data_IF_040151559259
#
_entry.id   IF_040151559259
#
_cell.length_a   1.000
_cell.length_b   1.000
_cell.length_c   1.000
_cell.angle_alpha   90.00
_cell.angle_beta   90.00
_cell.angle_gamma   90.00
#
_symmetry.space_group_name_H-M   'P 1'
#
loop_
_entity.id
_entity.type
_entity.pdbx_description
1 polymer ?
#
# COMPACT_ATOMS: atom_id res chain seq x y z
N UNK A 1 0.70 -14.97 -55.59
CA UNK A 1 -0.26 -14.76 -54.36
C UNK A 1 0.95 -14.95 -52.95
N UNK A 2 1.64 -13.47 -52.67
CA UNK A 2 2.46 -13.64 -51.21
C UNK A 2 2.13 -12.59 -50.58
N UNK A 3 0.89 -11.46 -50.84
CA UNK A 3 0.79 -10.21 -50.11
C UNK A 3 0.08 -10.19 -49.50
N UNK A 4 0.15 -11.37 -48.43
CA UNK A 4 -0.84 -11.12 -47.33
C UNK A 4 -0.09 -11.30 -45.86
N UNK A 5 1.32 -10.99 -45.96
CA UNK A 5 2.28 -11.24 -44.60
C UNK A 5 2.36 -9.91 -44.59
N UNK A 6 2.74 -9.64 -43.06
CA UNK A 6 2.89 -8.08 -42.18
C UNK A 6 4.46 -8.82 -41.80
N UNK A 7 4.86 -7.58 -41.59
CA UNK A 7 6.22 -7.41 -41.01
C UNK A 7 5.96 -7.53 -39.37
N UNK A 8 6.59 -8.05 -38.31
CA UNK A 8 6.31 -7.80 -37.05
C UNK A 8 7.68 -7.32 -36.72
N UNK A 9 9.01 -7.92 -37.34
CA UNK A 9 10.09 -6.93 -37.29
C UNK A 9 10.49 -6.05 -38.06
N UNK A 10 11.02 -4.80 -38.23
CA UNK A 10 11.18 -3.67 -39.11
C UNK A 10 12.59 -4.52 -39.65
N UNK A 11 12.79 -5.22 -39.60
CA UNK A 11 13.99 -5.63 -40.44
C UNK A 11 13.11 -7.01 -41.24
N UNK A 12 12.06 -6.96 -41.10
CA UNK A 12 11.22 -8.30 -41.88
C UNK A 12 12.08 -9.67 -41.07
N UNK A 13 12.67 -9.53 -40.39
CA UNK A 13 12.88 -11.05 -39.79
C UNK A 13 11.67 -12.15 -38.95
N UNK A 14 11.00 -11.58 -38.99
CA UNK A 14 9.40 -12.17 -38.56
C UNK A 14 8.56 -11.53 -38.86
N UNK A 15 7.44 -12.43 -40.12
CA UNK A 15 6.33 -11.95 -40.74
C UNK A 15 4.79 -12.68 -40.34
N UNK A 16 4.18 -11.85 -40.31
CA UNK A 16 2.81 -12.69 -39.76
C UNK A 16 1.52 -12.81 -40.70
N UNK A 17 0.80 -13.71 -40.77
CA UNK A 17 -0.42 -13.82 -41.82
C UNK A 17 -1.72 -14.31 -40.48
N UNK A 18 -2.38 -13.54 -40.69
CA UNK A 18 -3.85 -13.88 -39.60
C UNK A 18 -4.48 -14.61 -40.71
N UNK A 19 -4.71 -15.98 -40.27
CA UNK A 19 -5.75 -17.05 -40.63
C UNK A 19 -7.01 -16.64 -39.78
N UNK A 20 -7.36 -16.65 -38.98
CA UNK A 20 -8.27 -16.26 -37.64
C UNK A 20 -7.76 -15.26 -36.86
N UNK A 21 -8.86 -14.26 -37.31
CA UNK A 21 -8.86 -13.12 -35.59
C UNK A 21 -9.10 -13.63 -34.20
N UNK A 22 -8.61 -13.00 -33.34
CA UNK A 22 -8.69 -13.07 -32.14
C UNK A 22 -9.24 -11.41 -31.43
N UNK A 23 -9.32 -12.15 -30.20
CA UNK A 23 -10.13 -10.65 -29.62
C UNK A 23 -9.28 -10.17 -27.65
N UNK A 24 -9.43 -8.84 -27.46
CA UNK A 24 -8.85 -8.52 -25.86
C UNK A 24 -7.15 -8.19 -26.51
N UNK A 25 -6.32 -8.30 -24.77
CA UNK A 25 -4.94 -7.80 -25.29
C UNK A 25 -3.99 -8.63 -25.53
N UNK A 26 -2.44 -8.33 -25.89
CA UNK A 26 -1.68 -9.08 -26.14
C UNK A 26 -1.01 -9.59 -24.81
N UNK A 27 -0.41 -10.97 -25.00
CA UNK A 27 0.54 -11.35 -24.15
C UNK A 27 1.94 -10.95 -23.48
N UNK A 28 1.59 -10.19 -22.79
CA UNK A 28 3.00 -9.46 -22.15
C UNK A 28 3.78 -10.77 -21.58
N UNK A 29 4.90 -10.25 -21.49
CA UNK A 29 6.40 -10.68 -20.52
C UNK A 29 5.64 -11.67 -19.58
N UNK A 30 6.59 -12.93 -18.85
CA UNK A 30 5.86 -14.00 -17.80
C UNK A 30 4.47 -14.02 -18.18
N UNK A 31 4.16 -14.19 -19.32
CA UNK A 31 2.47 -14.96 -19.60
C UNK A 31 2.68 -16.25 -19.97
N UNK A 32 1.78 -16.90 -19.33
CA UNK A 32 1.58 -18.47 -19.52
C UNK A 32 0.64 -18.21 -20.82
N UNK A 33 0.93 -18.78 -22.41
CA UNK A 33 0.18 -19.09 -22.90
C UNK A 33 0.35 -20.55 -23.53
N UNK A 34 -1.51 -20.53 -23.67
CA UNK A 34 -2.12 -22.06 -23.98
C UNK A 34 -2.23 -21.77 -25.56
N UNK A 35 -1.30 -23.00 -26.23
CA UNK A 35 -1.06 -22.84 -27.78
C UNK A 35 -1.24 -24.49 -28.50
N UNK A 36 -1.99 -24.20 -29.39
CA UNK A 36 -1.73 -25.40 -30.63
C UNK A 36 -0.86 -24.79 -31.26
N UNK A 37 0.72 -25.65 -32.08
CA UNK A 37 1.11 -24.90 -33.15
C UNK A 37 1.64 -26.03 -33.56
N UNK A 38 2.13 -25.93 -35.21
CA UNK A 38 3.04 -26.79 -35.50
C UNK A 38 4.25 -25.59 -36.94
N UNK A 39 5.58 -26.43 -36.13
CA UNK A 39 6.78 -25.36 -36.70
C UNK A 39 7.29 -26.76 -37.91
N UNK A 40 7.18 -26.06 -39.08
CA UNK A 40 8.00 -26.74 -40.54
C UNK A 40 9.27 -26.03 -41.13
N UNK A 41 9.96 -26.51 -41.44
CA UNK A 41 11.23 -26.03 -42.26
C UNK A 41 10.44 -25.62 -43.62
N UNK A 42 11.47 -24.94 -44.56
CA UNK A 42 10.51 -24.48 -46.00
C UNK A 42 10.23 -25.76 -46.94
N UNK A 43 11.03 -26.90 -46.56
CA UNK A 43 10.33 -27.94 -47.37
C UNK A 43 9.53 -28.67 -46.51
N UNK A 44 8.77 -27.86 -46.29
CA UNK A 44 7.46 -28.16 -45.05
C UNK A 44 7.44 -29.86 -44.35
N UNK A 45 8.73 -29.94 -43.88
CA UNK A 45 9.11 -31.18 -42.93
C UNK A 45 9.13 -30.59 -41.69
N UNK A 46 7.74 -31.28 -40.67
CA UNK A 46 7.71 -30.85 -39.83
C UNK A 46 8.78 -30.65 -38.35
N UNK A 47 9.48 -30.14 -37.48
CA UNK A 47 10.26 -29.98 -36.69
C UNK A 47 9.86 -30.04 -35.37
N UNK A 48 8.94 -29.29 -35.09
CA UNK A 48 8.04 -29.11 -33.92
C UNK A 48 6.26 -28.97 -33.71
N UNK A 49 6.28 -29.43 -32.73
CA UNK A 49 4.31 -29.16 -33.36
C UNK A 49 3.71 -30.24 -31.48
N UNK A 50 2.46 -29.94 -31.40
CA UNK A 50 1.45 -30.29 -30.53
C UNK A 50 0.55 -30.61 -31.12
N UNK A 51 -0.20 -30.71 -32.05
CA UNK A 51 -1.33 -30.68 -32.97
C UNK A 51 -1.84 -32.09 -32.78
N UNK A 52 -2.81 -32.39 -32.57
CA UNK A 52 -3.44 -34.03 -32.12
C UNK A 52 -2.93 -34.06 -30.79
N UNK A 53 -2.16 -33.78 -29.93
CA UNK A 53 -2.36 -33.59 -28.25
C UNK A 53 -4.10 -33.01 -27.58
N UNK A 54 -4.22 -34.53 -26.84
CA UNK A 54 -5.24 -33.78 -26.28
C UNK A 54 -5.33 -32.62 -25.54
N UNK A 55 -4.36 -32.24 -24.69
CA UNK A 55 -3.95 -30.60 -24.06
C UNK A 55 -3.15 -29.99 -24.82
N UNK A 56 -3.57 -28.20 -24.64
CA UNK A 56 -2.73 -27.24 -24.94
C UNK A 56 -0.99 -27.22 -24.78
N UNK A 57 -0.27 -27.21 -25.37
CA UNK A 57 0.84 -26.65 -24.79
C UNK A 57 0.78 -25.31 -23.93
N UNK A 58 1.39 -25.50 -22.94
CA UNK A 58 1.78 -24.44 -22.08
C UNK A 58 2.92 -23.77 -22.25
N UNK A 59 3.33 -22.69 -22.98
CA UNK A 59 4.21 -21.97 -23.34
C UNK A 59 4.47 -20.48 -21.95
N UNK A 60 6.06 -20.20 -21.69
CA UNK A 60 6.12 -19.24 -20.59
C UNK A 60 6.97 -18.22 -21.12
N UNK A 61 6.09 -17.18 -21.59
CA UNK A 61 7.13 -16.30 -22.60
C UNK A 61 8.57 -15.95 -21.76
N UNK A 62 9.51 -15.38 -22.30
CA UNK A 62 11.15 -15.34 -21.81
C UNK A 62 11.49 -16.28 -20.82
N UNK A 63 10.55 -17.79 -21.51
CA UNK A 63 11.90 -18.12 -20.46
C UNK A 63 12.89 -19.52 -21.50
N UNK A 64 12.72 -18.73 -22.46
CA UNK A 64 13.87 -19.64 -22.99
C UNK A 64 13.93 -21.03 -23.68
N UNK A 65 12.53 -21.50 -23.85
CA UNK A 65 12.16 -22.86 -24.36
C UNK A 65 12.34 -23.02 -25.77
N UNK A 66 11.86 -21.61 -26.57
CA UNK A 66 11.98 -21.63 -28.07
C UNK A 66 12.81 -20.51 -28.60
N UNK A 67 12.66 -20.33 -29.81
CA UNK A 67 13.87 -19.24 -30.39
C UNK A 67 12.86 -17.80 -30.34
N UNK A 68 13.96 -16.69 -30.75
CA UNK A 68 13.09 -15.60 -30.06
C UNK A 68 12.43 -15.53 -31.15
N UNK A 69 12.08 -15.99 -32.45
CA UNK A 69 10.97 -15.29 -33.13
C UNK A 69 10.07 -16.14 -32.73
N UNK A 70 9.72 -16.95 -32.37
CA UNK A 70 8.60 -17.78 -31.76
C UNK A 70 7.81 -17.24 -30.64
N UNK A 71 8.86 -16.39 -29.54
CA UNK A 71 7.87 -15.63 -28.72
C UNK A 71 7.72 -14.37 -28.98
N UNK A 72 8.46 -13.58 -29.91
CA UNK A 72 7.74 -12.55 -30.63
C UNK A 72 6.74 -12.37 -31.64
N UNK A 73 6.40 -13.72 -32.28
CA UNK A 73 4.86 -14.02 -32.66
C UNK A 73 3.88 -14.67 -31.75
N UNK A 74 3.98 -15.40 -30.78
CA UNK A 74 3.26 -15.08 -29.42
C UNK A 74 2.95 -13.37 -29.14
N UNK A 75 3.22 -13.02 -28.69
CA UNK A 75 3.37 -11.58 -28.08
C UNK A 75 2.56 -10.81 -29.32
N UNK A 76 2.87 -10.82 -30.66
CA UNK A 76 2.02 -9.88 -32.09
C UNK A 76 0.27 -10.94 -31.71
N UNK A 77 0.00 -12.05 -31.13
CA UNK A 77 -1.64 -12.47 -30.84
C UNK A 77 -2.66 -11.93 -30.17
N UNK A 78 -3.69 -11.82 -30.47
CA UNK A 78 -4.17 -12.11 -29.32
C UNK A 78 -5.24 -13.23 -28.92
N UNK A 79 -5.38 -13.87 -28.07
CA UNK A 79 -6.88 -14.59 -27.42
C UNK A 79 -7.56 -15.29 -28.47
N UNK A 80 -7.77 -16.47 -29.22
CA UNK A 80 -8.77 -16.93 -30.18
C UNK A 80 -7.91 -17.06 -31.72
N UNK A 81 -6.82 -16.25 -31.69
CA UNK A 81 -6.44 -15.94 -33.00
C UNK A 81 -6.00 -17.28 -33.27
N UNK A 82 -6.01 -17.51 -34.97
CA UNK A 82 -4.64 -18.39 -35.37
C UNK A 82 -3.89 -17.74 -36.40
N UNK A 83 -2.32 -17.57 -36.59
CA UNK A 83 -1.64 -17.36 -37.42
C UNK A 83 -0.78 -17.96 -37.94
N UNK A 84 -0.03 -17.35 -38.92
CA UNK A 84 0.91 -17.86 -39.91
C UNK A 84 2.57 -16.99 -39.72
N UNK A 85 3.37 -17.98 -39.72
CA UNK A 85 4.63 -16.95 -39.15
C UNK A 85 5.82 -17.46 -40.35
N UNK A 86 7.02 -16.42 -40.50
CA UNK A 86 7.77 -16.60 -41.38
C UNK A 86 8.88 -15.90 -40.64
N UNK A 87 9.61 -16.99 -40.23
CA UNK A 87 10.83 -16.51 -39.59
C UNK A 87 12.58 -16.80 -39.80
N UNK A 88 13.10 -15.48 -39.90
CA UNK A 88 14.44 -15.55 -40.91
C UNK A 88 15.16 -16.77 -39.60
N UNK A 89 16.38 -17.11 -39.86
CA UNK A 89 17.65 -17.57 -39.05
C UNK A 89 18.32 -16.28 -37.84
N UNK A 90 17.90 -15.90 -37.69
CA UNK A 90 18.62 -14.70 -37.36
C UNK A 90 17.54 -14.52 -35.53
N UNK A 91 16.48 -14.91 -35.94
CA UNK A 91 15.49 -14.80 -35.01
C UNK A 91 14.97 -16.52 -34.91
N UNK A 92 15.17 -17.74 -35.59
CA UNK A 92 15.35 -18.73 -35.62
C UNK A 92 15.89 -19.78 -34.32
N UNK A 93 16.83 -20.41 -35.35
CA UNK A 93 18.13 -21.17 -34.47
C UNK A 93 19.65 -20.65 -35.02
N UNK A 94 19.78 -19.92 -35.85
CA UNK A 94 20.52 -19.01 -36.49
C UNK A 94 21.55 -20.23 -36.98
N UNK A 95 23.26 -19.65 -36.95
CA UNK A 95 24.07 -20.98 -37.76
C UNK A 95 24.71 -22.13 -37.01
N UNK A 96 23.62 -22.37 -35.89
CA UNK A 96 24.03 -23.77 -35.38
C UNK A 96 22.26 -24.50 -35.34
N UNK A 97 21.89 -23.82 -35.80
CA UNK A 97 20.34 -24.85 -35.94
C UNK A 97 19.96 -25.76 -34.29
N UNK A 98 19.22 -26.79 -34.64
CA UNK A 98 19.11 -26.88 -33.35
C UNK A 98 18.95 -28.37 -33.99
N UNK A 99 20.08 -29.61 -33.40
CA UNK A 99 20.15 -30.83 -33.96
C UNK A 99 19.55 -31.90 -32.91
N UNK A 100 18.78 -31.08 -31.70
CA UNK A 100 17.75 -31.83 -30.82
C UNK A 100 16.06 -31.61 -32.21
N UNK A 101 16.20 -31.02 -32.95
CA UNK A 101 14.74 -30.82 -33.43
C UNK A 101 14.89 -31.32 -34.84
N UNK A 102 16.13 -31.68 -35.38
CA UNK A 102 16.72 -32.03 -36.76
C UNK A 102 16.15 -30.26 -37.78
N UNK A 103 16.77 -29.47 -36.89
CA UNK A 103 16.85 -28.14 -37.69
C UNK A 103 17.73 -27.69 -38.35
N UNK A 104 18.21 -27.94 -39.66
CA UNK A 104 19.56 -27.35 -40.29
C UNK A 104 19.88 -25.96 -39.81
N UNK A 105 21.93 -25.63 -39.90
CA UNK A 105 22.10 -24.43 -39.64
C UNK A 105 21.53 -23.31 -40.40
N UNK A 106 21.27 -22.33 -40.09
CA UNK A 106 20.65 -20.87 -40.99
C UNK A 106 19.02 -21.68 -41.69
N UNK A 107 18.62 -22.22 -41.10
CA UNK A 107 17.27 -22.35 -41.41
C UNK A 107 15.72 -21.40 -41.25
N UNK A 108 15.76 -21.11 -42.48
CA UNK A 108 14.22 -20.36 -42.09
C UNK A 108 12.97 -21.30 -41.53
N UNK A 109 12.16 -20.69 -40.76
CA UNK A 109 11.08 -21.26 -40.07
C UNK A 109 9.96 -21.05 -40.67
N UNK A 110 8.81 -21.94 -41.13
CA UNK A 110 6.94 -21.42 -40.70
C UNK A 110 6.81 -22.36 -39.69
N UNK A 111 5.99 -21.45 -38.37
CA UNK A 111 5.12 -21.66 -37.20
C UNK A 111 3.23 -21.45 -38.29
N UNK A 112 2.45 -22.37 -38.21
CA UNK A 112 1.00 -22.25 -37.81
C UNK A 112 0.81 -21.78 -36.10
N UNK A 113 0.33 -20.89 -36.22
CA UNK A 113 0.09 -21.26 -34.47
C UNK A 113 -1.58 -20.71 -34.02
N UNK A 114 -1.85 -21.26 -33.14
CA UNK A 114 -3.57 -21.11 -32.56
C UNK A 114 -2.97 -20.43 -31.16
N UNK A 115 -3.32 -19.41 -30.86
CA UNK A 115 -3.14 -18.57 -29.10
C UNK A 115 -4.92 -18.69 -28.84
N UNK A 116 -5.04 -19.72 -27.94
CA UNK A 116 -6.22 -20.21 -27.03
C UNK A 116 -6.62 -19.22 -25.88
N UNK A 117 -5.08 -19.12 -25.19
CA UNK A 117 -5.41 -17.75 -24.40
C UNK A 117 -3.75 -17.84 -23.44
N UNK A 118 -3.70 -16.57 -22.87
CA UNK A 118 -2.79 -16.26 -21.62
C UNK A 118 -3.34 -16.03 -20.24
N UNK A 119 -2.58 -16.44 -19.73
CA UNK A 119 -2.33 -15.30 -18.49
C UNK A 119 -0.97 -15.05 -17.85
N UNK A 120 -1.09 -13.89 -17.55
CA UNK A 120 -0.08 -13.24 -16.95
C UNK A 120 -0.01 -13.68 -15.31
N UNK A 121 1.61 -14.56 -15.40
CA UNK A 121 1.96 -15.11 -13.86
C UNK A 121 2.68 -14.26 -13.67
N UNK A 122 2.05 -14.08 -12.22
CA UNK A 122 2.53 -12.88 -11.37
C UNK A 122 3.94 -13.54 -10.99
N UNK A 123 4.74 -12.89 -10.58
CA UNK A 123 6.68 -13.51 -10.27
C UNK A 123 6.04 -13.89 -9.03
N UNK A 124 6.32 -14.33 -8.00
CA UNK A 124 6.02 -14.98 -6.68
C UNK A 124 6.88 -14.33 -6.03
N UNK A 125 6.65 -13.50 -5.07
CA UNK A 125 7.15 -12.69 -3.97
C UNK A 125 8.75 -13.00 -3.87
N UNK A 126 8.97 -14.21 -3.56
CA UNK A 126 10.40 -14.42 -3.43
C UNK A 126 11.24 -14.11 -4.43
N UNK A 127 10.82 -14.45 -5.63
CA UNK A 127 11.53 -14.12 -6.50
C UNK A 127 11.50 -12.76 -7.19
N UNK A 128 10.77 -11.43 -6.74
CA UNK A 128 10.89 -10.38 -7.02
C UNK A 128 12.22 -9.56 -6.42
N UNK A 129 12.83 -8.32 -6.84
CA UNK A 129 13.72 -7.91 -6.34
C UNK A 129 13.15 -6.60 -5.65
N UNK A 130 13.89 -6.24 -4.88
CA UNK A 130 13.70 -4.97 -4.05
C UNK A 130 12.96 -4.21 -4.52
N UNK A 131 12.98 -3.77 -5.83
CA UNK A 131 12.38 -2.23 -6.42
C UNK A 131 11.27 -2.92 -6.92
N UNK A 132 10.82 -4.45 -7.24
CA UNK A 132 9.91 -5.20 -8.22
C UNK A 132 8.89 -5.19 -6.73
N UNK A 133 9.21 -5.62 -5.90
CA UNK A 133 8.03 -5.29 -4.82
C UNK A 133 7.59 -4.45 -4.28
N UNK A 134 8.84 -3.12 -4.00
CA UNK A 134 8.37 -1.72 -3.88
C UNK A 134 7.27 -1.05 -4.94
N UNK A 135 7.60 -1.25 -6.14
CA UNK A 135 6.57 -1.26 -6.95
C UNK A 135 5.28 -1.62 -6.85
N UNK A 136 5.49 -2.76 -6.72
CA UNK A 136 3.97 -3.83 -6.22
C UNK A 136 3.27 -3.26 -4.97
N UNK A 137 3.74 -2.85 -3.67
CA UNK A 137 3.44 -1.97 -2.87
C UNK A 137 3.14 -0.92 -2.86
N UNK A 138 3.13 0.10 -3.58
CA UNK A 138 2.90 1.06 -4.56
C UNK A 138 1.48 0.80 -5.03
N UNK A 139 1.57 -0.33 -6.12
CA UNK A 139 0.19 -0.41 -6.93
C UNK A 139 -0.82 -1.16 -6.08
N UNK A 140 -0.47 -1.64 -4.70
CA UNK A 140 -1.45 -1.96 -3.81
C UNK A 140 -2.35 -0.74 -3.29
N UNK A 141 -1.26 -0.29 -2.45
CA UNK A 141 -1.27 1.04 -1.84
C UNK A 141 -2.86 1.85 -2.47
N UNK A 142 -2.04 2.21 -3.73
CA UNK A 142 -3.20 2.79 -4.77
C UNK A 142 -4.45 2.23 -4.80
N UNK A 143 -4.79 0.77 -5.02
CA UNK A 143 -5.92 0.37 -4.95
C UNK A 143 -6.49 0.29 -3.78
N UNK A 144 -5.59 0.09 -2.19
CA UNK A 144 -6.31 0.77 -1.45
C UNK A 144 -7.21 1.50 -0.83
N UNK A 145 -6.43 2.79 -1.44
CA UNK A 145 -6.24 4.10 -1.60
C UNK A 145 -8.00 4.31 -2.49
N UNK A 146 -7.98 3.52 -3.40
CA UNK A 146 -9.45 3.69 -4.17
C UNK A 146 -10.83 3.38 -3.92
N UNK A 147 -10.12 2.15 -2.71
CA UNK A 147 -11.31 1.31 -2.30
C UNK A 147 -11.91 2.79 -0.67
N UNK A 148 -10.95 2.90 -0.09
CA UNK A 148 -10.93 4.13 0.53
C UNK A 148 -11.90 5.48 0.34
N UNK A 149 -11.16 5.59 -0.61
CA UNK A 149 -12.04 6.67 -0.92
C UNK A 149 -13.63 6.48 -1.57
N UNK A 150 -13.78 5.06 -2.10
CA UNK A 150 -15.01 5.15 -1.91
C UNK A 150 -15.79 3.98 -1.11
N UNK A 151 -15.72 4.50 0.29
CA UNK A 151 -15.77 4.24 1.70
C UNK A 151 -15.76 2.78 1.62
N UNK A 152 -15.38 2.00 1.23
CA UNK A 152 -14.99 0.91 1.65
C UNK A 152 -13.86 0.43 2.05
N UNK A 153 -14.40 0.25 3.56
CA UNK A 153 -12.81 0.56 4.17
C UNK A 153 -12.33 -1.05 4.54
N UNK A 154 -13.14 -1.89 4.54
CA UNK A 154 -12.52 -3.20 4.00
C UNK A 154 -11.86 -3.55 3.47
N UNK A 155 -12.35 -3.55 2.35
CA UNK A 155 -11.67 -4.09 1.22
C UNK A 155 -10.31 -3.34 1.15
N UNK A 156 -10.11 -1.89 1.66
CA UNK A 156 -9.00 -0.79 1.54
C UNK A 156 -7.88 -1.54 2.83
N UNK A 157 -8.48 -1.75 3.80
CA UNK A 157 -7.53 -2.66 4.89
C UNK A 157 -7.25 -4.25 4.24
N UNK A 158 -7.48 -5.20 3.62
CA UNK A 158 -7.10 -5.76 2.80
C UNK A 158 -6.21 -5.46 2.19
N UNK A 159 -6.56 -4.55 1.16
CA UNK A 159 -5.75 -4.22 0.32
C UNK A 159 -3.95 -3.78 0.51
N UNK A 160 -3.92 -2.79 2.07
CA UNK A 160 -3.23 -2.09 2.72
C UNK A 160 -2.21 -3.89 3.10
N UNK A 161 -2.97 -4.53 3.97
CA UNK A 161 -2.62 -5.49 4.12
C UNK A 161 -1.65 -6.21 3.20
N UNK A 162 -2.17 -6.86 2.42
CA UNK A 162 -1.63 -7.23 0.71
C UNK A 162 -0.50 -6.69 0.77
N UNK A 163 -0.11 -5.27 0.49
CA UNK A 163 1.09 -4.22 0.41
C UNK A 163 1.84 -4.38 1.31
N UNK A 164 1.65 -4.57 2.73
CA UNK A 164 2.38 -4.31 3.42
C UNK A 164 3.38 -6.00 3.64
N UNK A 165 3.15 -7.10 3.07
CA UNK A 165 3.60 -8.09 2.85
C UNK A 165 4.63 -7.90 1.83
N UNK A 166 4.55 -6.51 0.84
CA UNK A 166 5.87 -6.39 -0.35
C UNK A 166 6.72 -5.31 0.30
N UNK A 167 6.60 -5.04 1.42
CA UNK A 167 7.77 -3.87 1.69
C UNK A 167 9.06 -4.38 2.29
N UNK A 168 9.96 -4.34 1.85
CA UNK A 168 11.30 -4.28 2.11
C UNK A 168 12.23 -3.38 3.04
N UNK A 169 12.52 -3.43 4.30
CA UNK A 169 13.18 -2.55 5.29
C UNK A 169 14.34 -1.82 5.19
N UNK A 170 15.02 -2.99 4.38
CA UNK A 170 16.79 -2.71 4.58
C UNK A 170 17.14 -0.98 4.04
N UNK A 171 15.92 -0.85 3.04
CA UNK A 171 15.89 0.43 2.02
C UNK A 171 14.74 1.60 3.03
N UNK A 172 15.51 2.99 2.88
CA UNK A 172 14.94 4.25 3.58
C UNK A 172 12.81 3.89 2.69
N UNK A 173 13.10 4.03 1.19
CA UNK A 173 11.89 4.06 0.71
C UNK A 173 10.85 2.75 1.61
N UNK A 174 11.50 2.06 2.04
CA UNK A 174 10.83 0.78 2.06
C UNK A 174 10.39 0.49 3.71
N UNK A 175 11.20 1.77 4.19
CA UNK A 175 10.24 1.89 5.65
C UNK A 175 9.51 3.47 5.86
N UNK A 176 9.46 3.88 4.28
CA UNK A 176 8.63 5.13 4.47
C UNK A 176 7.24 4.98 3.93
N UNK A 177 7.28 3.57 3.09
CA UNK A 177 6.03 2.74 2.53
C UNK A 177 5.22 2.16 3.19
N UNK A 178 6.00 1.54 4.48
CA UNK A 178 5.30 0.68 5.47
C UNK A 178 4.79 1.26 5.87
N UNK A 179 4.81 2.50 6.48
CA UNK A 179 4.85 3.54 8.05
C UNK A 179 3.41 4.32 7.32
N UNK A 180 3.55 4.33 5.62
CA UNK A 180 2.90 5.20 5.34
C UNK A 180 1.52 3.86 4.86
N UNK A 181 1.53 2.92 4.58
CA UNK A 181 0.25 1.88 4.60
C UNK A 181 -0.37 1.66 6.18
N UNK A 182 0.81 1.13 7.21
CA UNK A 182 0.42 1.44 8.31
C UNK A 182 -0.33 2.84 8.94
N UNK A 183 -0.53 3.74 8.96
CA UNK A 183 -0.96 5.08 9.18
C UNK A 183 -2.38 4.79 7.48
N UNK A 184 -2.64 3.87 6.74
CA UNK A 184 -3.51 4.36 6.00
C UNK A 184 -4.60 2.86 6.73
N UNK A 185 -3.83 1.85 7.61
CA UNK A 185 -4.44 0.86 8.03
C UNK A 185 -5.06 1.53 9.47
N UNK A 186 -4.62 2.40 10.04
CA UNK A 186 -5.19 2.83 11.42
C UNK A 186 -6.54 3.52 11.05
N UNK A 187 -6.32 4.21 10.23
CA UNK A 187 -7.58 5.34 9.61
C UNK A 187 -9.43 4.37 9.09
N UNK A 188 -8.18 3.03 8.34
CA UNK A 188 -9.29 2.36 8.13
C UNK A 188 -10.27 1.79 8.91
N UNK A 189 -9.16 1.48 9.99
CA UNK A 189 -9.81 0.60 11.51
C UNK A 189 -10.49 1.74 12.53
N UNK A 190 -10.26 2.61 12.41
CA UNK A 190 -11.06 3.87 13.11
C UNK A 190 -11.94 4.12 12.89
N UNK A 191 -12.13 4.57 11.63
CA UNK A 191 -13.80 4.57 10.60
C UNK A 191 -14.24 3.44 10.90
N UNK A 192 -13.81 2.21 11.27
CA UNK A 192 -14.94 1.22 11.75
C UNK A 192 -14.98 0.69 13.05
N UNK A 193 -14.96 1.69 14.01
CA UNK A 193 -14.43 1.86 15.51
C UNK A 193 -13.68 0.60 15.83
N UNK A 194 -12.58 0.51 15.13
CA UNK A 194 -11.56 -0.68 15.72
C UNK A 194 -10.85 0.03 16.50
N UNK A 195 -11.04 0.89 17.25
CA UNK A 195 -10.38 1.67 17.86
C UNK A 195 -8.53 1.08 18.69
N UNK A 196 -8.85 -0.20 19.43
CA UNK A 196 -7.29 -0.73 19.88
C UNK A 196 -6.58 -1.20 18.84
N UNK A 197 -7.31 -2.23 17.10
CA UNK A 197 -6.37 -2.15 15.88
C UNK A 197 -6.08 -0.76 15.39
N UNK A 198 -6.44 0.07 15.40
CA UNK A 198 -5.97 1.37 14.67
C UNK A 198 -4.82 2.21 15.88
N UNK A 199 -4.80 1.83 17.33
CA UNK A 199 -3.90 2.28 18.22
C UNK A 199 -2.60 1.41 17.88
N UNK A 200 -2.60 0.03 17.34
CA UNK A 200 -1.40 -0.99 17.05
C UNK A 200 -0.73 -0.30 15.86
N UNK A 201 -1.75 -0.18 14.95
CA UNK A 201 -0.80 0.24 13.65
C UNK A 201 -0.20 1.48 14.01
N UNK A 202 -0.96 2.64 14.54
CA UNK A 202 0.10 4.06 14.63
C UNK A 202 1.10 3.45 15.55
N UNK A 203 1.22 2.50 16.69
CA UNK A 203 2.45 1.90 17.06
C UNK A 203 3.59 1.14 16.24
N UNK A 204 2.69 0.48 15.20
CA UNK A 204 3.78 -0.27 14.04
C UNK A 204 4.50 0.66 13.26
N UNK A 205 3.43 1.97 13.21
CA UNK A 205 4.32 3.33 12.13
C UNK A 205 5.30 3.68 12.74
N UNK A 206 5.12 4.12 14.33
CA UNK A 206 5.64 4.57 15.13
C UNK A 206 7.67 3.94 14.79
N UNK A 207 7.49 2.47 15.20
CA UNK A 207 8.64 1.65 15.10
C UNK A 207 9.20 1.37 14.12
N UNK A 208 8.56 2.09 12.82
CA UNK A 208 9.05 1.62 11.42
C UNK A 208 10.32 3.15 11.70
N UNK A 209 10.31 3.63 12.32
CA UNK A 209 11.19 5.14 12.21
C UNK A 209 11.42 5.73 10.85
N UNK A 210 10.42 6.07 10.36
CA UNK A 210 10.34 6.80 8.76
C UNK A 210 11.06 7.77 8.62
N UNK A 211 9.99 8.55 9.22
CA UNK A 211 10.34 10.49 8.97
C UNK A 211 9.43 11.17 9.85
N UNK A 212 9.51 12.43 9.98
CA UNK A 212 8.65 13.13 11.19
C UNK A 212 7.54 13.41 10.97
N UNK A 213 7.45 13.69 9.84
CA UNK A 213 5.42 14.01 8.99
C UNK A 213 4.68 12.57 9.26
N UNK A 214 5.94 11.03 9.29
CA UNK A 214 4.56 10.22 9.46
C UNK A 214 4.45 10.06 10.81
N UNK A 215 5.59 10.10 11.68
CA UNK A 215 5.48 10.06 13.28
C UNK A 215 4.82 10.94 13.54
N UNK A 216 4.48 12.76 13.21
CA UNK A 216 3.46 13.02 13.68
C UNK A 216 2.16 12.73 13.58
N UNK A 217 1.28 12.46 12.18
CA UNK A 217 0.22 11.77 11.84
C UNK A 217 0.05 10.47 12.29
N UNK A 218 1.02 9.71 13.46
CA UNK A 218 0.67 8.23 13.57
C UNK A 218 0.57 8.73 15.39
N UNK A 219 1.50 10.26 15.79
CA UNK A 219 0.97 9.93 17.47
C UNK A 219 -0.50 10.88 17.14
N UNK A 220 -0.89 11.51 16.09
CA UNK A 220 -2.14 12.63 16.29
C UNK A 220 -3.27 11.29 15.93
N UNK A 221 -3.06 10.47 15.28
CA UNK A 221 -3.64 9.19 14.67
C UNK A 221 -4.07 8.20 16.12
N UNK A 222 -3.11 8.13 16.69
CA UNK A 222 -2.96 7.33 18.09
C UNK A 222 -3.64 7.93 19.25
N UNK A 223 -3.51 9.07 19.76
CA UNK A 223 -4.56 10.02 20.44
C UNK A 223 -5.85 10.36 20.15
N UNK A 224 -6.53 10.42 19.01
CA UNK A 224 -7.83 10.34 18.51
C UNK A 224 -8.53 9.17 19.34
N UNK A 225 -7.81 8.08 18.52
CA UNK A 225 -8.00 6.53 19.11
C UNK A 225 -8.16 6.08 20.51
N UNK A 226 -7.04 6.34 21.25
CA UNK A 226 -6.83 6.49 22.46
C UNK A 226 -7.95 6.91 23.31
N UNK A 227 -8.39 8.37 22.98
CA UNK A 227 -9.82 9.39 23.21
C UNK A 227 -11.17 8.45 23.10
N UNK A 228 -11.57 7.90 22.50
CA UNK A 228 -12.30 6.57 21.66
C UNK A 228 -12.36 5.72 23.38
N UNK A 229 -11.35 5.25 23.29
CA UNK A 229 -11.04 4.39 24.47
C UNK A 229 -11.04 4.80 25.66
N UNK A 230 -11.00 5.92 26.39
CA UNK A 230 -11.10 6.80 27.50
C UNK A 230 -9.74 6.88 28.02
N UNK A 231 -8.90 6.40 27.08
CA UNK A 231 -7.57 6.81 27.85
C UNK A 231 -6.64 8.10 27.80
N UNK A 232 -7.50 9.05 28.08
CA UNK A 232 -7.34 10.61 28.22
C UNK A 232 -5.75 11.23 28.55
N UNK A 233 -4.92 10.64 29.16
CA UNK A 233 -3.59 10.25 29.54
C UNK A 233 -2.46 10.33 28.49
N UNK A 234 -2.77 8.70 28.35
CA UNK A 234 -1.69 8.22 27.36
C UNK A 234 -1.96 9.65 25.74
N UNK A 235 -3.70 9.69 25.50
CA UNK A 235 -3.81 10.79 24.31
C UNK A 235 -3.18 11.84 24.34
N UNK A 236 -3.01 12.81 25.86
CA UNK A 236 -2.34 13.57 26.04
C UNK A 236 -1.16 13.96 25.64
N UNK A 237 -0.42 12.33 26.04
CA UNK A 237 1.26 11.87 25.74
C UNK A 237 1.57 12.26 24.31
N UNK A 238 0.75 11.60 23.57
CA UNK A 238 0.74 11.55 22.28
C UNK A 238 0.60 13.04 21.71
N UNK A 239 -0.43 13.80 21.80
CA UNK A 239 -0.41 15.30 21.15
C UNK A 239 0.53 15.73 21.31
N UNK A 240 1.13 15.65 23.04
CA UNK A 240 2.43 16.21 23.15
C UNK A 240 3.52 16.02 22.30
N UNK A 241 3.51 14.96 21.96
CA UNK A 241 4.68 14.16 20.69
C UNK A 241 4.42 14.79 19.39
N UNK A 242 3.51 14.96 19.51
CA UNK A 242 2.73 15.58 17.83
C UNK A 242 3.32 17.30 17.83
N UNK A 243 2.83 17.74 18.70
CA UNK A 243 3.08 18.94 19.47
C UNK A 243 4.41 19.52 19.04
N UNK A 244 5.20 18.54 19.85
CA UNK A 244 7.08 18.61 19.67
C UNK A 244 7.83 18.74 17.99
N UNK A 245 6.70 17.86 17.19
CA UNK A 245 7.18 17.68 15.95
C UNK A 245 7.05 18.92 15.18
N UNK A 246 5.07 19.39 15.16
CA UNK A 246 4.82 20.80 14.61
C UNK A 246 3.82 21.45 15.25
N UNK A 247 5.01 22.19 15.44
CA UNK A 247 4.18 23.56 17.13
C UNK A 247 3.27 24.05 16.13
N UNK A 248 2.97 24.39 14.91
CA UNK A 248 2.09 25.04 14.18
C UNK A 248 0.91 24.49 13.98
N UNK A 249 1.19 23.20 13.91
CA UNK A 249 -0.14 22.49 13.65
C UNK A 249 -1.49 22.58 14.49
N UNK A 250 -2.17 23.38 13.63
CA UNK A 250 -3.52 23.95 14.23
C UNK A 250 -4.54 22.67 14.70
N UNK A 251 -4.61 21.66 14.09
CA UNK A 251 -5.28 20.32 14.85
C UNK A 251 -5.02 19.89 15.98
N UNK A 252 -3.87 19.95 15.87
CA UNK A 252 -2.84 19.31 17.19
C UNK A 252 -3.03 20.59 17.91
N UNK A 253 -3.22 21.45 18.28
CA UNK A 253 -3.19 22.51 19.18
C UNK A 253 -4.63 22.49 19.85
N UNK A 254 -5.65 22.41 18.95
CA UNK A 254 -7.01 22.39 19.07
C UNK A 254 -7.25 20.98 19.95
N UNK A 255 -6.98 19.47 19.52
CA UNK A 255 -7.14 18.75 20.20
C UNK A 255 -6.38 18.89 21.31
N UNK A 256 -5.40 19.17 21.88
CA UNK A 256 -4.61 18.81 23.21
C UNK A 256 -5.51 19.65 23.76
N UNK A 257 -5.80 21.27 23.66
CA UNK A 257 -6.72 21.89 24.41
C UNK A 257 -7.91 21.09 24.70
N UNK A 258 -8.46 20.41 24.02
CA UNK A 258 -9.58 19.94 24.40
C UNK A 258 -9.74 18.76 25.23
N UNK A 259 -8.48 18.20 25.46
CA UNK A 259 -7.87 16.80 25.99
C UNK A 259 -7.54 17.37 27.63
N UNK A 260 -6.85 18.20 27.16
CA UNK A 260 -6.82 19.16 28.66
C UNK A 260 -7.96 19.77 29.31
N UNK A 261 -8.95 20.22 28.81
CA UNK A 261 -10.22 20.42 29.63
C UNK A 261 -10.43 19.35 30.17
N UNK A 262 -11.00 18.30 29.34
CA UNK A 262 -11.67 17.31 29.63
C UNK A 262 -11.07 16.61 31.07
N UNK A 263 -9.89 16.70 30.78
CA UNK A 263 -8.61 15.47 32.06
C UNK A 263 -8.97 16.87 33.05
N UNK A 264 -9.36 17.92 32.99
CA UNK A 264 -9.34 19.04 34.58
C UNK A 264 -10.85 18.97 34.45
N UNK A 265 -11.97 18.63 33.88
CA UNK A 265 -13.17 18.44 34.85
C UNK A 265 -13.54 17.23 34.91
N UNK A 266 -12.70 15.93 34.86
CA UNK A 266 -12.65 14.94 35.14
C UNK A 266 -11.85 14.86 36.92
N UNK A 267 -10.66 15.46 36.83
CA UNK A 267 -10.32 15.85 38.11
C UNK A 267 -11.09 16.76 39.30
N UNK A 268 -11.81 17.98 38.58
CA UNK A 268 -12.45 18.20 39.44
C UNK A 268 -14.31 17.50 39.81
N UNK A 269 -14.50 16.99 39.40
CA UNK A 269 -15.53 16.18 39.53
C UNK A 269 -15.04 14.73 40.65
N UNK A 270 -13.97 14.26 40.35
CA UNK A 270 -12.97 13.44 41.36
C UNK A 270 -13.01 13.71 42.51
N UNK A 271 -12.27 14.86 42.64
CA UNK A 271 -11.87 16.13 43.91
C UNK A 271 -13.44 15.95 44.49
N UNK A 272 -14.60 16.43 43.66
CA UNK A 272 -15.67 16.62 44.50
C UNK A 272 -16.10 15.44 45.07
N UNK A 273 -16.32 14.58 44.58
CA UNK A 273 -17.00 12.97 44.65
C UNK A 273 -15.74 12.45 45.64
N UNK A 274 -15.11 12.73 46.03
CA UNK A 274 -13.76 12.01 47.01
C UNK A 274 -13.78 12.51 48.51
N UNK A 275 -13.98 14.24 48.39
CA UNK A 275 -14.58 15.14 49.16
C UNK A 275 -15.92 14.89 49.77
N UNK A 276 -17.02 14.10 49.18
CA UNK A 276 -18.40 13.88 49.90
C UNK A 276 -18.16 11.84 50.61
N UNK A 277 -16.85 11.73 50.16
CA UNK A 277 -17.18 10.53 50.70
C UNK A 277 -16.52 10.09 51.94
N UNK A 278 -15.37 10.97 52.23
CA UNK A 278 -14.68 11.31 53.23
C UNK A 278 -15.30 12.18 54.34
N UNK A 279 -15.81 13.17 54.04
CA UNK A 279 -16.93 13.77 55.16
C UNK A 279 -17.59 12.99 56.29
N UNK A 280 -18.33 11.58 55.89
CA UNK A 280 -18.82 10.75 56.40
C UNK A 280 -18.62 9.53 56.98
N UNK A 281 -17.37 9.90 57.47
CA UNK A 281 -16.60 8.71 58.48
C UNK A 281 -15.93 8.90 59.89
N UNK A 282 -16.67 9.14 60.81
CA UNK A 282 -16.03 9.40 62.39
C UNK A 282 -14.65 9.40 62.63
N UNK A 283 -14.15 10.07 63.26
CA UNK A 283 -13.17 10.78 63.29
C UNK A 283 -11.93 9.74 64.22
N UNK A 284 -11.62 8.60 64.56
CA UNK A 284 -10.53 7.76 65.18
C UNK A 284 -10.66 6.33 64.32
N UNK A 285 -9.45 6.64 63.82
CA UNK A 285 -7.81 5.36 63.51
C UNK A 285 -6.90 5.69 62.30
N UNK A 286 -7.28 6.51 61.37
CA UNK A 286 -6.48 6.20 59.94
C UNK A 286 -5.45 7.29 59.88
N UNK A 287 -4.82 8.10 60.82
CA UNK A 287 -4.14 8.59 60.28
C UNK A 287 -2.40 8.50 59.74
N UNK A 288 -2.00 6.69 59.89
CA UNK A 288 -1.22 6.65 59.36
C UNK A 288 -1.02 5.79 57.62
N UNK A 289 -1.83 5.20 57.36
CA UNK A 289 -1.98 4.98 56.27
C UNK A 289 -2.97 5.64 54.79
N UNK A 290 -3.54 6.77 55.62
CA UNK A 290 -3.83 8.08 55.36
C UNK A 290 -2.93 9.07 54.35
N UNK A 291 -1.85 8.77 55.21
CA UNK A 291 -1.06 10.03 55.03
C UNK A 291 -0.02 9.74 53.78
N UNK A 292 0.14 8.59 53.65
CA UNK A 292 1.51 7.77 52.44
C UNK A 292 0.26 7.71 51.46
N UNK A 293 -1.17 7.43 51.33
CA UNK A 293 -1.65 7.52 50.10
C UNK A 293 -1.71 8.59 49.44
N UNK A 294 -2.01 9.48 50.11
CA UNK A 294 -2.59 11.23 50.02
C UNK A 294 -1.29 11.84 49.38
N UNK A 295 -0.10 11.83 50.17
CA UNK A 295 1.34 11.83 49.65
C UNK A 295 1.51 11.60 48.25
N UNK A 296 1.49 9.87 47.78
CA UNK A 296 1.58 9.63 46.87
C UNK A 296 0.75 10.31 45.49
N UNK A 297 -0.94 10.41 46.06
CA UNK A 297 -1.58 10.89 44.93
C UNK A 297 -1.67 12.66 45.01
N UNK A 298 -0.95 13.35 45.85
CA UNK A 298 -0.88 15.01 45.96
C UNK A 298 0.94 14.38 45.23
N UNK A 299 1.52 13.23 45.49
CA UNK A 299 3.06 14.03 44.25
C UNK A 299 2.46 13.44 43.23
N UNK A 300 1.39 12.66 42.51
CA UNK A 300 1.27 12.52 41.04
C UNK A 300 0.10 13.36 40.74
N UNK A 301 -0.81 14.28 41.34
CA UNK A 301 -1.23 15.71 41.39
C UNK A 301 -0.52 16.47 41.01
N UNK A 302 0.72 16.31 41.74
CA UNK A 302 1.85 18.02 41.79
C UNK A 302 2.08 17.30 40.39
N UNK A 303 2.82 16.60 40.23
CA UNK A 303 3.70 16.03 38.32
C UNK A 303 2.46 16.33 37.80
N UNK A 304 1.07 16.05 37.67
CA UNK A 304 -0.01 16.39 36.76
C UNK A 304 0.01 17.78 36.45
N UNK A 305 -0.29 18.63 37.69
CA UNK A 305 -0.44 19.88 37.76
C UNK A 305 0.86 20.60 36.95
N UNK A 306 1.91 20.32 37.76
CA UNK A 306 3.41 21.22 37.28
C UNK A 306 3.61 20.43 35.28
N UNK A 307 2.98 19.46 35.09
CA UNK A 307 2.44 18.68 33.34
C UNK A 307 1.78 19.89 32.83
N UNK A 308 0.72 20.26 33.37
CA UNK A 308 -0.17 21.12 33.05
C UNK A 308 0.48 22.56 33.24
N UNK A 309 0.53 22.93 34.01
CA UNK A 309 1.57 24.66 34.12
C UNK A 309 2.42 24.77 33.41
N UNK A 310 3.39 23.82 32.79
CA UNK A 310 4.86 24.03 32.23
C UNK A 310 4.38 24.55 30.56
N UNK A 311 3.15 23.91 30.51
CA UNK A 311 3.03 23.70 28.97
C UNK A 311 1.90 25.19 28.40
N UNK A 312 1.48 25.54 29.64
CA UNK A 312 0.65 26.82 29.70
C UNK A 312 1.43 28.11 29.68
N UNK A 313 2.85 28.09 30.10
CA UNK A 313 3.87 28.92 29.73
C UNK A 313 4.29 28.71 28.37
N UNK A 314 4.32 27.19 27.71
CA UNK A 314 4.87 27.58 26.80
C UNK A 314 4.23 27.92 25.68
N UNK A 315 2.87 27.52 25.58
CA UNK A 315 1.64 27.88 25.08
C UNK A 315 1.18 29.94 24.85
N UNK A 316 1.59 30.49 26.52
CA UNK A 316 1.72 31.97 26.38
C UNK A 316 2.89 32.20 25.79
N UNK A 317 4.60 31.89 25.75
CA UNK A 317 5.77 32.05 24.35
C UNK A 317 4.80 32.06 23.39
N UNK A 318 4.09 30.75 22.70
CA UNK A 318 4.03 30.95 21.57
C UNK A 318 2.63 32.09 21.14
N UNK A 319 1.88 32.00 22.00
CA UNK A 319 0.78 33.37 21.51
C UNK A 319 1.89 34.51 21.22
N UNK A 320 3.18 35.11 22.22
CA UNK A 320 3.16 36.01 22.30
C UNK A 320 4.45 36.36 21.11
N UNK A 321 5.05 35.16 20.34
CA UNK A 321 5.39 34.67 19.38
C UNK A 321 4.38 35.27 18.03
N UNK A 322 3.63 34.61 18.35
CA UNK A 322 2.62 34.82 16.92
C UNK A 322 1.79 36.27 17.06
N UNK A 323 1.59 37.18 18.37
CA UNK A 323 1.93 38.33 18.40
C UNK A 323 2.46 39.48 17.39
N UNK A 324 3.75 39.09 16.72
CA UNK A 324 4.83 39.65 16.18
C UNK A 324 5.32 39.59 14.76
N UNK A 325 4.41 38.23 14.10
CA UNK A 325 4.84 37.79 12.59
C UNK A 325 3.70 37.64 11.90
N UNK A 326 2.92 38.85 11.38
CA UNK A 326 2.44 38.39 10.04
C UNK A 326 1.17 37.75 9.95
N UNK A 327 0.05 38.04 8.90
CA UNK A 327 -1.54 38.23 8.95
C UNK A 327 -2.13 36.89 8.54
N UNK A 328 -3.66 36.88 8.67
CA UNK A 328 -4.58 36.18 9.03
C UNK A 328 -4.47 35.53 7.63
N UNK A 329 -4.62 33.89 7.68
CA UNK A 329 -4.94 32.60 6.59
C UNK A 329 -6.61 32.39 7.30
N UNK A 330 -7.46 32.40 6.16
CA UNK A 330 -8.93 31.56 6.87
C UNK A 330 -9.19 30.08 6.92
N UNK A 331 -9.33 30.18 7.93
CA UNK A 331 -9.47 28.13 8.46
C UNK A 331 -11.14 27.47 7.76
N UNK A 332 -11.38 28.86 7.26
CA UNK A 332 -12.87 28.12 6.34
C UNK A 332 -12.47 27.32 4.88
N UNK A 333 -11.68 27.53 4.10
CA UNK A 333 -11.49 26.58 2.98
C UNK A 333 -11.24 25.26 3.31
N UNK A 334 -10.82 24.65 4.32
CA UNK A 334 -10.78 23.34 4.96
C UNK A 334 -11.34 22.45 5.31
N UNK A 335 -12.29 22.83 6.19
CA UNK A 335 -13.72 22.68 6.25
C UNK A 335 -15.00 22.29 5.50
N UNK A 336 -14.62 22.95 4.67
CA UNK A 336 -15.64 23.18 3.50
C UNK A 336 -15.08 22.05 2.41
N UNK A 337 -14.31 21.60 2.39
CA UNK A 337 -14.12 20.48 1.20
C UNK A 337 -14.28 18.67 2.03
N UNK A 338 -14.42 18.94 3.17
CA UNK A 338 -14.87 17.95 4.30
C UNK A 338 -16.09 17.51 4.57
N UNK A 339 -16.74 19.09 4.36
CA UNK A 339 -18.25 19.15 4.30
C UNK A 339 -19.44 19.22 2.86
N UNK A 340 -18.46 19.24 2.17
CA UNK A 340 -19.16 18.98 0.60
C UNK A 340 -18.71 17.49 0.30
N UNK A 341 -18.21 16.39 0.69
CA UNK A 341 -18.21 15.08 0.88
C UNK A 341 -19.02 14.55 1.22
N UNK A 342 -20.09 15.19 2.24
CA UNK A 342 -20.92 14.80 3.14
C UNK A 342 -22.50 14.83 2.53
N UNK A 343 -22.40 16.31 1.49
CA UNK A 343 -23.92 16.50 1.26
C UNK A 343 -24.31 15.78 -0.07
N UNK A 344 -23.65 15.06 -0.28
CA UNK A 344 -23.99 14.29 -2.11
C UNK A 344 -24.49 12.38 -1.59
N UNK A 345 -25.08 12.33 -0.44
CA UNK A 345 -25.95 11.20 -0.27
C UNK A 345 -27.36 11.97 0.60
N UNK A 346 -27.65 12.83 0.32
CA UNK A 346 -29.33 12.89 0.06
C UNK A 346 -29.43 12.94 -1.16
#
# INVERSE_FOLDING_TARGET
MESDFVNITADGGVQKRILKEGQGDYPQTNSTCKIYYLGTLEDQKPFDSNMGQSKPHKHILKRGDRCKGFEIALQSMKPGEKSQFKITPEYGYGPDGNIFKDVPKNANLRYEIELLRFKLEKKKRWLMNPEEKYEEALKLRTKGTKYFKNQQYQEAKEKYKDALTYCVLNTKEGKEIKASLQLNLSICCFLREEFKESIDYCKAALDTNSNDQQNLKAYYRRAIALQQIGEQEKALQDLKSAYKLDPQNTAVIEELQKVKEHLKQAYSKEKQSWSKLFVDKDESQQNINEEESQQQQESEQNELSKNIENIDKDNQVSKDIIKHEIPQINQNETLQQLNESRSIQE
#
